data_IF_787935221653
#
_entry.id   IF_787935221653
#
_cell.length_a   1.000
_cell.length_b   1.000
_cell.length_c   1.000
_cell.angle_alpha   90.00
_cell.angle_beta   90.00
_cell.angle_gamma   90.00
#
_symmetry.space_group_name_H-M   'P 1'
#
loop_
_entity.id
_entity.type
_entity.pdbx_description
1 polymer ?
#
# COMPACT_ATOMS: atom_id res chain seq x y z
N UNK A 1 8.25 -9.18 -29.72
CA UNK A 1 8.16 -7.96 -29.32
C UNK A 1 7.69 -8.26 -27.57
N UNK A 2 9.21 -9.24 -27.02
CA UNK A 2 8.71 -9.18 -25.69
C UNK A 2 9.43 -7.67 -24.68
N UNK A 3 10.38 -7.42 -25.11
CA UNK A 3 11.01 -6.62 -24.34
C UNK A 3 10.22 -5.43 -23.67
N UNK A 4 9.34 -4.85 -24.54
CA UNK A 4 8.72 -3.57 -24.60
C UNK A 4 8.00 -3.34 -23.12
N UNK A 5 7.21 -4.54 -22.75
CA UNK A 5 5.99 -4.87 -21.56
C UNK A 5 6.83 -5.17 -20.82
N UNK A 6 7.39 -5.83 -20.62
CA UNK A 6 8.67 -5.74 -19.09
C UNK A 6 9.27 -4.63 -18.58
N UNK A 7 9.04 -3.38 -19.51
CA UNK A 7 10.03 -2.16 -19.26
C UNK A 7 8.98 -1.34 -18.86
N UNK A 8 7.92 -1.49 -19.18
CA UNK A 8 6.17 -0.90 -18.65
C UNK A 8 6.20 -1.51 -17.67
N UNK A 9 6.39 -2.65 -16.87
CA UNK A 9 6.11 -2.81 -15.41
C UNK A 9 7.13 -2.84 -14.65
N UNK A 10 8.79 -2.64 -15.01
CA UNK A 10 10.10 -1.85 -14.24
C UNK A 10 9.36 -0.66 -13.91
N UNK A 11 9.14 0.09 -15.18
CA UNK A 11 8.90 1.51 -15.19
C UNK A 11 7.69 2.01 -13.70
N UNK A 12 6.77 0.98 -13.65
CA UNK A 12 5.56 1.04 -12.91
C UNK A 12 5.92 0.65 -11.37
N UNK A 13 6.71 -0.63 -10.93
CA UNK A 13 7.52 -0.99 -10.14
C UNK A 13 8.13 0.14 -9.40
N UNK A 14 8.86 0.74 -10.10
CA UNK A 14 10.18 1.91 -9.73
C UNK A 14 9.20 2.90 -9.14
N UNK A 15 8.46 3.28 -10.25
CA UNK A 15 7.27 4.80 -9.02
C UNK A 15 6.58 3.89 -8.17
N UNK A 16 6.72 3.15 -8.08
CA UNK A 16 5.70 2.49 -6.68
C UNK A 16 6.47 2.25 -5.52
N UNK A 17 8.05 1.88 -5.81
CA UNK A 17 9.04 1.65 -4.67
C UNK A 17 9.24 3.23 -4.24
N UNK A 18 8.97 4.26 -4.85
CA UNK A 18 9.83 5.64 -5.03
C UNK A 18 8.63 6.21 -3.98
N UNK A 19 7.52 5.83 -4.56
CA UNK A 19 6.33 6.53 -3.85
C UNK A 19 5.76 6.15 -2.42
N UNK A 20 6.39 5.13 -2.54
CA UNK A 20 5.86 4.02 -0.98
C UNK A 20 6.84 4.20 -0.15
N UNK A 21 8.28 4.24 -0.30
CA UNK A 21 9.55 5.08 0.22
C UNK A 21 9.31 6.35 0.71
N UNK A 22 9.08 7.42 -0.12
CA UNK A 22 9.02 8.91 0.23
C UNK A 22 8.17 9.17 1.34
N UNK A 23 6.83 8.42 1.74
CA UNK A 23 6.15 8.80 2.70
C UNK A 23 6.59 8.33 3.95
N UNK A 24 7.34 7.52 4.20
CA UNK A 24 8.38 8.07 5.30
C UNK A 24 9.25 8.93 5.39
N UNK A 25 9.56 9.79 4.48
CA UNK A 25 10.36 10.74 4.33
C UNK A 25 9.55 11.98 5.33
N UNK A 26 8.22 12.64 4.98
CA UNK A 26 8.05 13.30 5.93
C UNK A 26 7.92 13.32 7.09
N UNK A 27 7.46 11.81 8.04
CA UNK A 27 7.21 11.37 9.15
C UNK A 27 8.50 11.71 9.92
N UNK A 28 9.64 11.54 9.17
CA UNK A 28 10.90 11.62 9.86
C UNK A 28 11.50 13.37 9.74
N UNK A 29 11.31 14.12 8.77
CA UNK A 29 11.69 15.14 8.28
C UNK A 29 10.79 16.25 9.30
N UNK A 30 9.38 16.13 9.16
CA UNK A 30 8.81 16.79 9.84
C UNK A 30 8.44 16.14 11.05
N UNK A 31 9.39 16.74 12.36
CA UNK A 31 9.06 16.38 13.64
C UNK A 31 8.02 16.92 14.28
N UNK A 32 6.85 16.69 13.65
CA UNK A 32 5.24 16.83 14.10
C UNK A 32 5.37 15.42 15.35
N UNK A 33 5.40 15.72 16.22
CA UNK A 33 4.82 14.65 17.32
C UNK A 33 3.64 13.87 17.04
N UNK A 34 4.65 12.62 15.82
CA UNK A 34 3.50 11.88 15.45
C UNK A 34 3.38 10.58 16.50
N UNK A 35 2.77 10.75 17.17
CA UNK A 35 2.57 9.83 18.33
C UNK A 35 2.87 8.50 17.68
N UNK A 36 3.55 7.67 18.34
CA UNK A 36 3.94 6.41 18.35
C UNK A 36 3.85 5.42 17.37
N UNK A 37 4.68 4.64 16.89
CA UNK A 37 4.97 3.84 15.23
C UNK A 37 3.33 3.21 14.92
N UNK A 38 2.33 3.22 15.74
CA UNK A 38 1.34 2.40 15.85
C UNK A 38 0.45 3.71 15.26
N UNK A 39 0.32 5.08 15.43
CA UNK A 39 -0.15 5.73 14.62
C UNK A 39 -0.05 5.72 12.88
N UNK A 40 0.98 6.16 12.67
CA UNK A 40 1.24 6.04 11.71
C UNK A 40 0.67 4.70 10.77
N UNK A 41 1.20 3.22 11.45
CA UNK A 41 1.07 2.35 10.50
C UNK A 41 -1.28 2.22 11.03
N UNK A 42 -1.33 2.84 11.59
CA UNK A 42 -3.25 2.81 11.79
C UNK A 42 -3.38 3.62 10.33
N UNK A 43 -2.57 5.04 9.93
CA UNK A 43 -3.16 5.61 8.93
C UNK A 43 -2.42 5.02 7.59
N UNK A 44 -1.77 4.20 7.55
CA UNK A 44 -1.21 3.32 6.27
C UNK A 44 -1.82 2.70 6.63
N UNK A 45 -2.59 1.82 6.98
CA UNK A 45 -4.09 0.75 6.70
C UNK A 45 -5.14 1.23 6.55
N UNK A 46 -5.44 2.41 6.75
CA UNK A 46 -6.78 3.11 6.30
C UNK A 46 -6.26 4.02 4.86
N UNK A 47 -5.30 4.44 4.37
CA UNK A 47 -4.97 4.33 3.22
C UNK A 47 -4.79 2.78 2.42
N UNK A 48 -4.30 1.74 2.73
CA UNK A 48 -4.86 0.51 1.80
C UNK A 48 -5.99 0.20 1.91
N UNK A 49 -6.82 0.93 2.80
CA UNK A 49 -8.30 0.19 2.88
C UNK A 49 -9.05 1.21 2.19
N UNK A 50 -8.80 2.17 2.11
CA UNK A 50 -9.53 3.07 1.20
C UNK A 50 -9.05 2.81 -0.60
N UNK A 51 -7.62 2.76 -0.87
CA UNK A 51 -7.11 2.22 -2.32
C UNK A 51 -8.12 1.15 -2.70
N UNK A 52 -7.65 0.07 -1.67
CA UNK A 52 -8.72 -1.16 -2.21
C UNK A 52 -10.19 -0.81 -2.12
N UNK A 53 -10.79 -0.21 -1.36
CA UNK A 53 -12.52 -0.24 -1.64
C UNK A 53 -12.56 0.47 -2.85
N UNK A 54 -12.10 1.47 -3.26
CA UNK A 54 -12.21 2.15 -4.77
C UNK A 54 -12.12 1.53 -6.00
N UNK A 55 -10.90 0.14 -5.59
CA UNK A 55 -10.49 -0.85 -6.70
C UNK A 55 -11.46 -2.00 -6.98
N UNK A 56 -12.01 -2.40 -5.45
CA UNK A 56 -13.15 -3.42 -5.57
C UNK A 56 -14.52 -2.57 -6.04
N UNK A 57 -14.98 -1.63 -5.97
CA UNK A 57 -15.64 -0.27 -6.94
C UNK A 57 -16.07 -0.66 -7.79
N UNK A 58 -14.77 -0.14 -8.20
CA UNK A 58 -14.25 -0.37 -9.85
C UNK A 58 -14.55 -1.39 -10.73
N UNK A 59 -14.07 -2.96 -9.96
CA UNK A 59 -14.32 -3.97 -9.99
C UNK A 59 -15.59 -4.51 -10.51
N UNK A 60 -16.82 -4.27 -10.00
CA UNK A 60 -18.38 -4.48 -10.12
C UNK A 60 -18.28 -5.48 -9.48
N UNK A 61 -17.96 -5.48 -7.54
CA UNK A 61 -18.39 -6.16 -6.71
C UNK A 61 -17.91 -7.55 -6.63
N UNK A 62 -16.54 -7.84 -6.94
CA UNK A 62 -16.29 -9.58 -6.88
C UNK A 62 -15.79 -10.11 -6.10
N UNK A 63 -16.62 -11.89 -5.54
CA UNK A 63 -16.69 -12.38 -4.21
C UNK A 63 -15.37 -12.34 -3.74
N UNK A 64 -15.31 -12.01 -2.08
CA UNK A 64 -14.31 -11.99 -1.25
C UNK A 64 -13.72 -13.27 -1.36
N UNK A 65 -12.46 -13.54 -1.92
CA UNK A 65 -11.37 -14.78 -1.28
C UNK A 65 -11.07 -14.39 0.00
N UNK A 66 -11.23 -15.32 1.16
CA UNK A 66 -10.50 -14.58 2.56
C UNK A 66 -9.03 -14.83 2.43
N UNK A 67 -8.40 -15.94 1.76
CA UNK A 67 -6.92 -16.18 1.20
C UNK A 67 -6.27 -15.39 0.96
N UNK A 68 -7.19 -14.34 -0.33
CA UNK A 68 -6.20 -13.12 -0.76
C UNK A 68 -6.30 -12.23 0.71
N UNK A 69 -6.73 -11.75 1.37
CA UNK A 69 -7.32 -10.61 2.35
C UNK A 69 -5.94 -11.02 3.61
N UNK A 70 -5.69 -12.60 4.16
CA UNK A 70 -5.06 -12.80 4.87
C UNK A 70 -3.63 -11.78 4.91
N UNK A 71 -2.99 -11.69 3.45
CA UNK A 71 -1.87 -10.96 3.35
C UNK A 71 -2.07 -9.52 4.06
N UNK A 72 -3.31 -9.21 3.70
CA UNK A 72 -3.51 -7.56 4.37
C UNK A 72 -3.87 -7.60 5.70
N UNK A 73 -4.36 -8.70 6.28
CA UNK A 73 -4.35 -8.90 7.79
C UNK A 73 -3.46 -9.20 8.63
N UNK A 74 -2.12 -10.01 7.62
CA UNK A 74 -1.12 -10.22 8.38
C UNK A 74 -0.50 -9.01 8.51
N UNK A 75 -0.12 -7.92 7.46
CA UNK A 75 0.02 -6.64 7.85
C UNK A 75 -0.19 -5.51 8.67
N UNK A 76 -1.18 -5.60 9.22
CA UNK A 76 -2.09 -4.80 10.14
C UNK A 76 -1.76 -4.90 11.15
N UNK A 77 -1.58 -6.63 11.50
CA UNK A 77 -1.26 -7.14 12.82
C UNK A 77 -0.68 -7.03 13.44
N UNK A 78 0.94 -5.72 12.44
CA UNK A 78 2.49 -5.84 12.94
C UNK A 78 3.27 -7.43 13.71
N UNK A 79 2.88 -8.48 13.00
CA UNK A 79 4.06 -10.18 13.53
C UNK A 79 4.72 -10.15 12.21
N UNK A 80 5.36 -8.97 11.55
CA UNK A 80 6.27 -8.54 10.66
C UNK A 80 6.58 -7.11 10.61
#
# INVERSE_FOLDING_TARGET
MEGSETFFGLLESLGAVLLFGSMFLPIKVMHIDTGDGVYAHFIMCIGALITSFVVYVFEGFPPFFPYAMLGGALWGINII
#
